data_IF_590017962103
#
_entry.id   IF_590017962103
#
_cell.length_a   1.000
_cell.length_b   1.000
_cell.length_c   1.000
_cell.angle_alpha   90.00
_cell.angle_beta   90.00
_cell.angle_gamma   90.00
#
_symmetry.space_group_name_H-M   'P 1'
#
loop_
_entity.id
_entity.type
_entity.pdbx_description
1 polymer ?
#
# COMPACT_ATOMS: atom_id res chain seq x y z
N UNK A 1 32.09 27.74 -10.43
CA UNK A 1 31.45 27.15 -10.53
C UNK A 1 30.64 26.71 -9.23
N UNK A 2 29.00 26.96 -9.58
CA UNK A 2 28.18 27.00 -8.33
C UNK A 2 28.34 25.20 -7.73
N UNK A 3 28.87 25.28 -6.35
CA UNK A 3 29.45 23.73 -5.78
C UNK A 3 27.41 23.02 -6.13
N UNK A 4 27.52 21.66 -6.58
CA UNK A 4 26.31 21.00 -6.87
C UNK A 4 26.40 19.97 -5.63
N UNK A 5 24.98 20.57 -4.93
CA UNK A 5 24.28 19.66 -3.74
C UNK A 5 23.56 18.44 -3.92
N UNK A 6 23.74 17.54 -2.96
CA UNK A 6 22.95 16.30 -3.25
C UNK A 6 22.18 16.04 -1.66
N UNK A 7 21.06 15.85 -1.87
CA UNK A 7 20.01 15.55 -0.49
C UNK A 7 19.81 13.68 -0.60
N UNK A 8 20.10 13.16 0.77
CA UNK A 8 19.30 11.66 1.42
C UNK A 8 18.21 11.99 2.06
N UNK A 9 17.41 10.80 2.06
CA UNK A 9 15.69 11.40 3.21
C UNK A 9 15.79 10.09 3.78
N UNK A 10 16.31 9.67 4.51
CA UNK A 10 15.66 8.53 5.94
C UNK A 10 14.58 8.64 6.16
N UNK A 11 13.60 7.96 5.62
CA UNK A 11 12.02 8.29 6.39
C UNK A 11 11.51 7.22 7.51
N UNK A 12 11.64 7.61 8.57
CA UNK A 12 10.71 6.96 9.37
C UNK A 12 9.47 7.26 9.71
N UNK A 13 8.69 6.92 10.62
CA UNK A 13 7.24 6.35 10.94
C UNK A 13 7.05 8.17 11.35
N UNK A 14 7.71 8.72 12.03
CA UNK A 14 7.39 10.08 12.85
C UNK A 14 8.06 11.22 12.40
N UNK A 15 9.74 10.97 12.36
CA UNK A 15 10.85 11.74 11.69
C UNK A 15 11.70 11.41 10.60
N UNK A 16 12.34 12.40 9.70
CA UNK A 16 13.10 12.07 8.56
C UNK A 16 14.43 12.60 8.90
N UNK A 17 15.70 11.92 8.41
CA UNK A 17 16.58 12.32 8.62
C UNK A 17 17.16 13.01 7.17
N UNK A 18 17.35 14.30 7.11
CA UNK A 18 17.96 15.01 5.81
C UNK A 18 19.60 15.70 5.94
N UNK A 19 20.32 14.72 4.84
CA UNK A 19 21.71 14.85 4.83
C UNK A 19 22.28 15.27 3.72
N UNK A 20 22.50 16.70 3.50
CA UNK A 20 23.60 17.47 2.33
C UNK A 20 24.55 16.95 1.85
N UNK A 21 25.04 16.63 1.03
CA UNK A 21 26.86 16.84 0.52
C UNK A 21 26.66 17.50 -0.82
N UNK A 22 27.97 18.22 -0.63
CA UNK A 22 28.29 18.77 -2.00
C UNK A 22 29.39 17.52 -2.67
N UNK A 23 29.35 18.12 -3.83
CA UNK A 23 30.21 17.76 -4.84
C UNK A 23 31.14 16.66 -4.35
N UNK A 24 32.01 17.16 -3.68
CA UNK A 24 33.36 16.68 -3.07
C UNK A 24 32.76 15.48 -2.07
N UNK A 25 31.47 14.93 -1.55
CA UNK A 25 31.42 14.13 -0.77
C UNK A 25 31.07 14.62 1.10
N UNK A 26 31.56 15.88 0.89
CA UNK A 26 31.89 16.74 2.10
C UNK A 26 30.24 17.01 2.63
N UNK A 27 29.73 16.41 4.02
CA UNK A 27 28.39 16.83 4.66
C UNK A 27 28.33 18.33 4.44
N UNK A 28 27.30 19.35 4.10
CA UNK A 28 27.36 20.67 4.15
C UNK A 28 26.00 21.07 5.01
N UNK A 29 25.27 20.04 5.34
CA UNK A 29 24.25 20.27 6.10
C UNK A 29 23.78 18.74 6.40
N UNK A 30 23.08 18.88 8.06
CA UNK A 30 22.14 17.51 8.14
C UNK A 30 21.01 18.20 9.32
N UNK A 31 20.06 17.75 9.16
CA UNK A 31 18.82 18.30 10.14
C UNK A 31 17.79 16.92 10.57
N UNK A 32 17.34 16.86 11.32
CA UNK A 32 16.17 15.61 11.37
C UNK A 32 14.92 16.41 11.84
N UNK A 33 13.75 16.15 10.77
CA UNK A 33 12.07 16.97 10.31
C UNK A 33 11.41 15.96 11.18
N UNK A 34 10.18 16.50 11.08
CA UNK A 34 9.39 16.17 11.29
C UNK A 34 9.04 15.06 9.82
N UNK A 35 7.78 14.36 10.33
CA UNK A 35 7.38 13.01 8.70
C UNK A 35 6.73 14.00 8.31
N UNK A 36 6.44 15.44 8.38
CA UNK A 36 5.50 16.26 7.71
C UNK A 36 5.65 16.74 6.15
N UNK A 37 5.61 16.45 4.85
CA UNK A 37 5.73 16.73 3.72
C UNK A 37 6.42 18.11 2.97
N UNK A 38 5.25 19.34 4.03
CA UNK A 38 5.47 20.83 3.40
C UNK A 38 6.81 21.04 4.53
N UNK A 39 6.97 20.71 5.32
CA UNK A 39 8.06 20.95 6.57
C UNK A 39 9.37 20.84 5.21
N UNK A 40 9.33 19.14 5.07
CA UNK A 40 10.38 19.09 4.57
C UNK A 40 10.41 19.75 2.85
N UNK A 41 9.41 20.29 2.29
CA UNK A 41 9.70 20.71 1.12
C UNK A 41 10.31 22.45 1.15
N UNK A 42 9.61 22.87 2.29
CA UNK A 42 10.03 24.03 2.24
C UNK A 42 11.47 24.45 3.00
N UNK A 43 11.81 23.46 3.71
CA UNK A 43 12.89 22.79 4.41
C UNK A 43 14.50 23.02 3.18
N UNK A 44 13.63 21.92 2.39
CA UNK A 44 14.97 21.90 0.97
C UNK A 44 14.90 23.01 0.47
N UNK A 45 13.47 23.84 0.01
CA UNK A 45 13.58 24.75 -0.82
C UNK A 45 14.24 26.00 -0.50
N UNK A 46 14.04 26.47 0.79
CA UNK A 46 15.14 27.32 2.33
C UNK A 46 16.39 27.71 1.83
N UNK A 47 17.37 25.90 1.24
CA UNK A 47 18.49 26.04 1.60
C UNK A 47 19.16 26.63 0.31
N UNK A 48 20.06 27.51 0.56
CA UNK A 48 20.48 28.73 -0.35
C UNK A 48 21.49 27.97 -0.90
N UNK A 49 21.47 26.82 -1.82
CA UNK A 49 22.34 25.66 -1.83
C UNK A 49 21.67 25.02 -3.37
N UNK A 50 22.38 24.94 -5.20
CA UNK A 50 21.76 24.56 -5.92
C UNK A 50 21.90 22.34 -5.44
N UNK A 51 20.21 22.50 -5.34
CA UNK A 51 20.47 20.87 -4.96
C UNK A 51 20.08 20.39 -6.46
N UNK A 52 21.01 19.02 -6.82
CA UNK A 52 20.79 18.76 -7.90
C UNK A 52 20.14 17.54 -7.84
N UNK A 53 19.58 16.85 -6.87
CA UNK A 53 18.85 15.59 -6.61
C UNK A 53 18.88 15.24 -5.61
N UNK A 54 17.68 14.85 -4.77
CA UNK A 54 17.43 14.24 -3.57
C UNK A 54 17.09 12.87 -4.12
N UNK A 55 17.15 12.08 -2.72
CA UNK A 55 17.20 10.86 -2.99
C UNK A 55 16.17 10.15 -1.68
N UNK A 56 15.67 9.25 -2.17
CA UNK A 56 14.54 8.29 -0.51
C UNK A 56 14.55 7.14 -1.47
N UNK A 57 14.59 6.30 -0.12
CA UNK A 57 14.56 4.99 -0.35
C UNK A 57 12.90 4.62 -0.02
N UNK A 58 12.46 3.22 -0.83
CA UNK A 58 11.12 3.11 -1.31
C UNK A 58 10.48 2.18 -0.15
N UNK A 59 9.69 2.85 0.37
CA UNK A 59 8.75 2.29 1.49
C UNK A 59 7.54 2.55 1.64
N UNK A 60 6.71 2.47 2.66
CA UNK A 60 5.33 2.19 2.88
C UNK A 60 4.78 4.65 2.77
N UNK A 61 5.53 4.98 3.81
CA UNK A 61 5.68 6.74 3.70
C UNK A 61 6.39 7.19 2.40
N UNK A 62 7.18 6.54 1.99
CA UNK A 62 7.92 7.20 0.77
C UNK A 62 7.10 7.60 -0.03
N UNK A 63 5.98 7.36 -0.64
CA UNK A 63 4.80 7.50 -1.47
C UNK A 63 4.69 8.34 -1.71
N UNK A 64 4.27 9.02 -0.27
CA UNK A 64 3.44 10.12 -0.09
C UNK A 64 4.28 11.21 -0.02
N UNK A 65 5.32 11.19 0.46
CA UNK A 65 6.37 12.30 0.85
C UNK A 65 7.21 12.57 -0.82
N UNK A 66 7.35 11.66 -1.54
CA UNK A 66 7.67 11.84 -2.74
C UNK A 66 6.80 12.35 -3.61
N UNK A 67 5.74 12.05 -3.73
CA UNK A 67 4.27 12.84 -4.57
C UNK A 67 4.23 14.40 -4.21
N UNK A 68 4.50 14.72 -2.84
CA UNK A 68 4.38 16.56 -2.31
C UNK A 68 5.86 16.95 -2.83
N UNK A 69 7.17 16.27 -2.52
CA UNK A 69 8.07 17.13 -3.12
C UNK A 69 8.50 16.84 -4.31
N UNK A 70 7.86 15.96 -5.25
CA UNK A 70 8.03 16.03 -6.59
C UNK A 70 7.08 17.30 -7.67
N UNK A 71 5.99 17.41 -6.81
CA UNK A 71 4.91 18.93 -7.06
C UNK A 71 5.47 19.89 -6.90
N UNK A 72 5.76 20.02 -5.63
CA UNK A 72 6.68 21.39 -5.25
C UNK A 72 8.33 21.34 -5.97
N UNK A 73 8.32 21.12 -6.95
CA UNK A 73 9.30 21.23 -8.11
C UNK A 73 10.80 20.27 -7.75
N UNK A 74 10.76 19.94 -6.66
CA UNK A 74 11.88 18.87 -6.17
C UNK A 74 12.52 17.80 -6.58
N UNK A 75 13.88 17.54 -7.34
CA UNK A 75 14.44 17.14 -8.26
C UNK A 75 14.39 15.80 -7.50
N UNK A 76 13.32 14.65 -6.76
CA UNK A 76 12.98 14.03 -6.32
C UNK A 76 13.34 12.73 -7.23
N UNK A 77 13.95 11.45 -6.33
CA UNK A 77 14.22 9.84 -6.99
C UNK A 77 14.02 9.07 -5.52
N UNK A 78 13.10 8.32 -6.17
CA UNK A 78 12.67 6.85 -5.23
C UNK A 78 13.33 5.86 -5.75
N UNK A 79 14.12 5.12 -4.79
CA UNK A 79 15.27 4.49 -4.88
C UNK A 79 14.85 2.86 -4.34
N UNK A 80 15.53 1.81 -5.08
CA UNK A 80 14.68 0.33 -5.16
C UNK A 80 16.38 0.18 -3.46
N UNK A 81 15.60 -0.34 -2.08
CA UNK A 81 16.01 -0.47 -0.95
C UNK A 81 17.10 -2.11 -1.23
N UNK A 82 16.69 -2.61 -1.98
CA UNK A 82 18.06 -3.71 -2.73
C UNK A 82 19.14 -3.17 -3.08
N UNK A 83 18.91 -2.65 -3.91
CA UNK A 83 20.05 -2.07 -4.75
C UNK A 83 20.98 -0.94 -3.80
N UNK A 84 20.09 0.34 -3.04
CA UNK A 84 20.72 0.39 -1.82
C UNK A 84 22.39 -0.09 -0.96
N UNK A 85 21.24 -1.56 -0.51
CA UNK A 85 21.98 -2.28 0.86
C UNK A 85 23.32 -2.37 -0.37
N UNK A 86 23.24 -3.19 -1.68
CA UNK A 86 24.14 -3.85 -2.86
C UNK A 86 25.31 -2.41 -2.81
N UNK A 87 24.93 -1.21 -2.97
CA UNK A 87 25.94 -0.23 -3.37
C UNK A 87 26.39 0.52 -1.96
N UNK A 88 25.75 0.39 -1.32
CA UNK A 88 26.46 0.78 0.35
C UNK A 88 27.20 -0.13 0.72
N UNK A 89 26.79 -2.13 0.33
CA UNK A 89 27.35 -2.74 1.09
C UNK A 89 28.94 -3.09 0.54
N UNK A 90 29.10 -2.32 -0.92
CA UNK A 90 30.48 -2.37 -1.25
C UNK A 90 31.70 -0.96 -1.23
N UNK A 91 30.87 -0.42 -0.29
CA UNK A 91 31.97 0.78 0.31
C UNK A 91 32.54 0.45 1.63
N UNK A 92 33.94 -0.08 1.02
CA UNK A 92 35.01 -0.30 2.26
C UNK A 92 34.90 -0.24 3.51
N UNK A 93 34.66 1.49 3.96
CA UNK A 93 34.63 1.78 5.25
C UNK A 93 33.31 2.22 5.80
N UNK A 94 32.35 0.88 6.40
CA UNK A 94 31.32 0.52 7.51
C UNK A 94 31.79 1.12 8.53
N UNK A 95 31.35 2.90 8.33
CA UNK A 95 31.26 3.09 9.48
C UNK A 95 29.94 3.68 10.34
N UNK A 96 28.90 2.65 10.99
CA UNK A 96 27.28 2.56 11.34
C UNK A 96 27.27 4.40 11.79
N UNK A 97 27.08 5.48 11.04
CA UNK A 97 26.19 6.41 11.06
C UNK A 97 25.35 7.09 10.09
N UNK A 98 24.46 6.68 10.13
CA UNK A 98 23.51 7.67 8.75
C UNK A 98 23.02 6.93 7.28
N UNK A 99 22.30 6.44 7.38
CA UNK A 99 21.29 6.07 5.79
C UNK A 99 21.69 7.76 5.11
N UNK A 100 20.57 8.34 5.71
CA UNK A 100 20.51 9.56 5.01
C UNK A 100 21.47 10.13 4.41
N UNK A 101 23.07 9.98 5.31
CA UNK A 101 23.94 10.73 4.41
C UNK A 101 24.25 9.04 3.22
N UNK A 102 24.44 8.22 3.91
CA UNK A 102 24.59 7.23 2.06
C UNK A 102 23.79 7.35 1.12
N UNK A 103 22.41 7.95 1.25
CA UNK A 103 20.91 7.88 -0.04
C UNK A 103 22.01 9.69 -0.30
N UNK A 104 22.76 10.14 0.22
CA UNK A 104 23.06 11.59 -0.60
C UNK A 104 24.27 11.05 -0.92
N UNK A 105 25.11 10.22 -0.63
CA UNK A 105 26.70 9.96 -1.45
C UNK A 105 25.87 9.12 -2.77
N UNK A 106 24.85 8.21 -2.88
CA UNK A 106 24.31 7.52 -3.73
C UNK A 106 23.92 8.35 -4.88
N UNK A 107 23.12 9.60 -4.25
CA UNK A 107 22.80 10.19 -5.59
C UNK A 107 24.15 11.34 -5.93
N UNK A 108 24.77 11.67 -5.34
CA UNK A 108 25.92 12.10 -5.67
C UNK A 108 26.34 11.22 -6.69
N UNK A 109 27.02 9.91 -6.63
CA UNK A 109 27.56 8.87 -7.55
C UNK A 109 26.76 8.96 -8.56
N UNK A 110 25.50 8.88 -8.34
CA UNK A 110 24.72 8.29 -9.35
C UNK A 110 24.39 6.66 -9.72
N UNK A 111 25.16 5.76 -8.19
CA UNK A 111 24.87 4.91 -8.30
C UNK A 111 23.62 4.20 -7.91
N UNK A 112 22.32 3.82 -8.55
CA UNK A 112 20.71 4.11 -7.99
C UNK A 112 19.98 3.54 -9.38
N UNK A 113 19.19 2.26 -9.08
CA UNK A 113 17.91 2.33 -9.65
C UNK A 113 16.66 2.88 -9.30
N UNK A 114 16.14 3.69 -10.14
CA UNK A 114 14.69 4.47 -10.17
C UNK A 114 13.69 3.57 -9.95
N UNK A 115 13.02 3.70 -8.57
CA UNK A 115 11.95 2.94 -8.88
C UNK A 115 10.46 4.04 -9.50
N UNK A 116 9.48 3.15 -10.38
CA UNK A 116 8.30 4.17 -10.80
C UNK A 116 7.71 3.75 -9.20
N UNK A 117 7.45 5.68 -8.98
CA UNK A 117 6.62 5.91 -7.69
C UNK A 117 4.74 5.50 -7.82
N UNK A 118 4.37 5.17 -7.89
CA UNK A 118 2.49 5.20 -8.38
C UNK A 118 2.30 6.43 -8.35
N UNK A 119 1.23 6.80 -9.40
CA UNK A 119 0.77 7.94 -9.45
C UNK A 119 -0.76 7.69 -8.15
N UNK A 120 -0.68 8.81 -7.11
CA UNK A 120 -2.19 8.89 -6.51
C UNK A 120 -3.08 8.48 -6.67
N UNK A 121 -3.59 8.47 -7.95
CA UNK A 121 -4.37 7.08 -8.57
C UNK A 121 -4.51 6.52 -8.23
N UNK A 122 -3.55 5.34 -8.43
CA UNK A 122 -3.03 3.79 -8.48
C UNK A 122 -2.83 3.63 -7.11
N UNK A 123 -2.99 4.48 -6.04
CA UNK A 123 -2.43 4.11 -5.10
C UNK A 123 -3.73 3.86 -3.74
N UNK A 124 -4.73 5.26 -4.46
CA UNK A 124 -5.50 4.96 -3.71
C UNK A 124 -6.94 3.96 -4.51
N UNK A 125 -6.49 3.70 -5.30
CA UNK A 125 -7.44 2.32 -6.24
C UNK A 125 -6.97 0.97 -5.42
N UNK A 126 -5.26 0.77 -5.00
CA UNK A 126 -4.48 -0.51 -4.52
C UNK A 126 -4.89 -0.41 -2.67
N UNK A 127 -5.39 1.08 -2.45
CA UNK A 127 -6.36 0.67 -1.04
C UNK A 127 -7.59 0.04 -0.80
N UNK A 128 -8.14 0.72 -1.95
CA UNK A 128 -9.92 -0.08 -2.17
C UNK A 128 -9.88 -1.33 -2.42
N UNK A 129 -8.80 -2.17 -3.32
CA UNK A 129 -8.54 -3.03 -3.40
C UNK A 129 -8.26 -4.25 -2.48
N UNK A 130 -7.31 -3.39 -1.67
CA UNK A 130 -6.79 -4.23 -0.51
C UNK A 130 -7.61 -4.65 0.59
N UNK A 131 -8.52 -3.33 0.79
CA UNK A 131 -9.56 -3.33 1.73
C UNK A 131 -10.85 -4.17 1.34
N UNK A 132 -11.00 -4.19 0.45
CA UNK A 132 -12.06 -5.22 -0.01
C UNK A 132 -12.01 -6.49 -0.09
N UNK A 133 -10.71 -6.60 -0.50
CA UNK A 133 -9.80 -8.48 0.03
C UNK A 133 -10.15 -8.56 1.09
N UNK A 134 -9.43 -7.41 2.25
CA UNK A 134 -9.75 -8.20 3.88
C UNK A 134 -10.97 -8.04 4.06
N UNK A 135 -12.09 -7.66 3.40
CA UNK A 135 -13.53 -7.79 3.86
C UNK A 135 -13.97 -9.38 3.26
N UNK A 136 -13.71 -9.75 1.95
CA UNK A 136 -13.67 -10.94 1.75
C UNK A 136 -13.64 -11.94 2.38
N UNK A 137 -12.07 -11.70 2.92
CA UNK A 137 -11.59 -12.83 3.49
C UNK A 137 -12.28 -12.90 4.94
N UNK A 138 -12.63 -11.76 5.36
CA UNK A 138 -13.24 -11.98 6.71
C UNK A 138 -14.47 -12.37 6.66
N UNK A 139 -15.61 -12.00 5.70
CA UNK A 139 -16.43 -12.44 5.55
C UNK A 139 -16.64 -13.81 5.52
N UNK A 140 -15.69 -14.47 4.59
CA UNK A 140 -15.41 -16.09 4.70
C UNK A 140 -15.28 -16.73 6.01
N UNK A 141 -14.06 -16.15 6.47
CA UNK A 141 -13.64 -16.78 7.73
C UNK A 141 -15.18 -16.82 9.00
N UNK A 142 -15.71 -16.09 9.01
CA UNK A 142 -17.32 -15.61 10.02
C UNK A 142 -18.05 -16.98 8.97
N UNK A 143 -18.32 -16.94 8.00
CA UNK A 143 -19.65 -18.16 7.66
C UNK A 143 -19.14 -19.10 7.63
N UNK A 144 -17.58 -19.55 7.24
CA UNK A 144 -16.97 -20.97 7.87
C UNK A 144 -16.94 -20.98 9.79
N UNK A 145 -16.80 -19.97 10.47
CA UNK A 145 -16.83 -20.31 11.83
C UNK A 145 -18.17 -20.85 12.04
N UNK A 146 -19.62 -19.48 11.47
CA UNK A 146 -20.60 -20.52 12.07
C UNK A 146 -21.06 -22.12 11.40
N UNK A 147 -20.48 -22.32 10.25
CA UNK A 147 -20.55 -23.98 9.58
C UNK A 147 -20.04 -24.63 10.80
N UNK A 148 -18.90 -24.55 11.14
CA UNK A 148 -18.27 -25.34 12.31
C UNK A 148 -19.04 -25.38 13.47
N UNK A 149 -19.50 -24.28 13.82
CA UNK A 149 -20.16 -24.16 15.17
C UNK A 149 -21.63 -24.81 14.93
N UNK A 150 -22.28 -25.04 14.16
CA UNK A 150 -23.56 -25.74 13.93
C UNK A 150 -23.40 -27.09 13.65
N UNK A 151 -22.15 -27.72 13.00
CA UNK A 151 -21.82 -29.00 12.96
C UNK A 151 -21.69 -29.27 14.01
N UNK A 152 -21.07 -28.63 14.98
CA UNK A 152 -20.66 -29.67 16.23
C UNK A 152 -21.82 -30.18 16.79
N UNK A 153 -23.07 -29.58 16.76
CA UNK A 153 -24.34 -30.29 17.18
C UNK A 153 -24.86 -30.79 15.99
N UNK A 154 -24.46 -31.37 15.07
CA UNK A 154 -24.82 -31.96 14.30
C UNK A 154 -25.42 -31.63 13.31
N UNK A 155 -25.86 -30.31 13.19
CA UNK A 155 -26.57 -29.33 12.09
C UNK A 155 -25.47 -29.33 10.39
N UNK A 156 -26.19 -29.32 9.24
CA UNK A 156 -25.59 -29.55 7.63
C UNK A 156 -25.93 -28.61 7.64
N UNK A 157 -25.34 -27.72 7.14
CA UNK A 157 -26.07 -26.56 6.52
C UNK A 157 -26.53 -26.53 4.87
N UNK A 158 -25.13 -27.39 4.29
CA UNK A 158 -25.15 -27.81 2.74
C UNK A 158 -24.49 -26.73 1.82
N UNK A 159 -25.15 -26.94 0.39
CA UNK A 159 -24.43 -26.24 -0.10
C UNK A 159 -25.72 -24.77 -0.24
N UNK A 160 -25.49 -23.22 -0.02
CA UNK A 160 -26.81 -22.56 0.42
C UNK A 160 -25.39 -21.33 -0.24
N UNK A 161 -26.92 -20.91 -1.21
CA UNK A 161 -26.36 -19.28 -1.52
C UNK A 161 -25.87 -18.19 -0.95
N UNK A 162 -25.47 -16.79 -1.11
CA UNK A 162 -24.96 -15.98 0.11
C UNK A 162 -26.33 -15.56 0.58
N UNK A 163 -27.59 -15.56 -0.16
CA UNK A 163 -28.61 -15.08 0.21
C UNK A 163 -29.45 -15.83 1.30
N UNK A 164 -29.43 -17.43 0.87
CA UNK A 164 -30.33 -18.00 1.89
C UNK A 164 -29.03 -18.49 2.94
N UNK A 165 -28.07 -18.42 3.17
CA UNK A 165 -27.02 -18.50 4.08
C UNK A 165 -27.94 -18.35 5.58
N UNK A 166 -28.15 -17.19 5.68
CA UNK A 166 -28.80 -16.54 7.06
C UNK A 166 -30.31 -17.33 7.47
N UNK A 167 -30.90 -17.06 6.29
CA UNK A 167 -32.39 -17.49 6.63
C UNK A 167 -32.68 -19.43 7.35
N UNK A 168 -30.85 -19.96 6.36
CA UNK A 168 -31.21 -21.09 6.55
C UNK A 168 -30.36 -21.95 7.59
N UNK A 169 -29.77 -20.93 8.57
CA UNK A 169 -28.82 -21.03 9.80
C UNK A 169 -29.80 -20.84 10.99
N UNK A 170 -30.79 -19.95 10.48
CA UNK A 170 -31.86 -19.66 12.00
C UNK A 170 -32.90 -20.76 11.59
N UNK A 171 -33.02 -21.30 10.85
CA UNK A 171 -33.82 -22.70 10.27
C UNK A 171 -33.44 -23.97 11.23
N UNK A 172 -31.93 -23.96 10.73
CA UNK A 172 -31.22 -25.43 11.58
C UNK A 172 -31.22 -25.23 13.02
N UNK A 173 -31.20 -23.99 13.28
CA UNK A 173 -31.01 -23.55 15.00
C UNK A 173 -32.26 -23.13 15.97
N UNK A 174 -33.27 -23.52 15.35
CA UNK A 174 -33.88 -22.67 15.37
C UNK A 174 -34.82 -23.40 16.91
N UNK A 175 -34.22 -24.83 17.10
CA UNK A 175 -34.93 -25.48 18.17
C UNK A 175 -33.64 -25.45 19.52
N UNK A 176 -32.66 -24.71 19.10
CA UNK A 176 -31.68 -24.74 20.03
C UNK A 176 -31.09 -23.81 20.85
N UNK A 177 -30.42 -23.75 21.99
CA UNK A 177 -29.79 -22.69 23.08
C UNK A 177 -28.92 -21.89 21.54
N UNK A 178 -28.31 -22.42 20.87
CA UNK A 178 -27.32 -21.93 19.63
C UNK A 178 -27.48 -20.33 19.11
N UNK A 179 -29.06 -19.90 19.40
CA UNK A 179 -29.24 -19.00 18.88
C UNK A 179 -28.95 -17.62 18.76
N UNK A 180 -28.52 -17.63 20.27
CA UNK A 180 -27.37 -16.44 21.01
C UNK A 180 -26.23 -16.27 20.37
N UNK A 181 -25.63 -17.12 20.15
CA UNK A 181 -24.25 -16.99 19.68
C UNK A 181 -24.34 -16.80 17.72
N UNK A 182 -25.41 -17.81 17.30
CA UNK A 182 -25.08 -17.40 15.62
C UNK A 182 -25.90 -16.46 15.45
N UNK A 183 -26.74 -15.56 16.06
CA UNK A 183 -27.36 -14.20 15.81
C UNK A 183 -25.75 -13.40 15.65
N UNK A 184 -25.21 -13.12 16.74
CA UNK A 184 -24.31 -12.26 17.38
C UNK A 184 -23.11 -12.59 15.57
N UNK A 185 -22.71 -13.82 15.27
CA UNK A 185 -21.92 -13.88 14.25
C UNK A 185 -23.11 -13.42 12.82
N UNK A 186 -24.30 -13.96 12.58
CA UNK A 186 -25.29 -13.43 10.95
C UNK A 186 -25.11 -12.35 11.19
N UNK A 187 -25.27 -11.48 12.41
CA UNK A 187 -24.90 -9.36 12.14
C UNK A 187 -23.89 -9.23 11.69
N UNK A 188 -22.38 -10.03 12.48
CA UNK A 188 -21.08 -9.18 12.12
C UNK A 188 -21.17 -9.71 10.66
N UNK A 189 -21.42 -11.18 10.30
CA UNK A 189 -21.53 -11.26 8.83
C UNK A 189 -22.17 -10.42 7.56
N UNK A 190 -23.34 -9.70 7.67
CA UNK A 190 -24.54 -8.93 7.22
C UNK A 190 -23.29 -7.50 7.35
N UNK A 191 -22.90 -7.10 8.23
CA UNK A 191 -22.13 -6.19 8.26
C UNK A 191 -20.96 -6.34 7.14
N UNK A 192 -20.32 -7.27 7.43
CA UNK A 192 -19.02 -7.18 6.38
C UNK A 192 -18.90 -7.41 5.18
N UNK A 193 -20.79 -8.40 4.68
CA UNK A 193 -21.31 -8.15 3.46
C UNK A 193 -21.62 -6.96 3.18
N UNK A 194 -22.35 -5.72 4.00
CA UNK A 194 -22.24 -4.63 3.59
C UNK A 194 -21.51 -3.84 3.26
N UNK A 195 -20.28 -3.73 3.91
CA UNK A 195 -19.35 -3.18 4.27
C UNK A 195 -18.58 -3.25 2.55
N UNK A 196 -18.41 -4.92 2.26
CA UNK A 196 -17.71 -5.14 1.14
C UNK A 196 -18.38 -4.52 -0.14
N UNK A 197 -19.81 -4.92 -0.41
CA UNK A 197 -20.69 -4.12 -1.42
C UNK A 197 -20.00 -3.02 -1.71
N UNK A 198 -20.11 -1.91 -0.35
CA UNK A 198 -19.42 -0.37 -0.47
C UNK A 198 -18.41 0.02 -0.74
N UNK A 199 -17.35 -0.99 -0.69
CA UNK A 199 -16.00 -1.06 -1.36
C UNK A 199 -16.11 -1.62 -2.99
N UNK A 200 -16.63 -2.36 -3.28
CA UNK A 200 -17.31 -2.68 -4.59
C UNK A 200 -17.74 -1.67 -5.57
N UNK A 201 -18.50 -1.16 -5.12
CA UNK A 201 -18.97 0.05 -5.68
C UNK A 201 -17.76 1.30 -5.80
N UNK A 202 -17.52 1.62 -4.60
CA UNK A 202 -16.43 2.64 -4.84
C UNK A 202 -15.39 2.30 -5.84
N UNK A 203 -15.10 1.36 -5.91
CA UNK A 203 -13.80 0.24 -7.01
C UNK A 203 -14.08 0.38 -8.36
N UNK A 204 -15.91 -0.18 -8.59
CA UNK A 204 -16.11 0.28 -9.69
C UNK A 204 -15.91 1.57 -10.08
N UNK A 205 -16.42 2.88 -8.85
CA UNK A 205 -16.27 4.49 -9.83
C UNK A 205 -14.92 4.79 -10.18
N UNK A 206 -13.99 4.23 -8.98
CA UNK A 206 -12.47 4.56 -9.08
C UNK A 206 -11.98 4.23 -10.96
N UNK A 207 -12.10 2.82 -10.63
CA UNK A 207 -11.76 2.48 -12.17
C UNK A 207 -12.49 2.41 -13.62
N UNK A 208 -13.59 3.40 -13.22
CA UNK A 208 -14.36 4.48 -14.30
C UNK A 208 -13.62 5.73 -14.41
N UNK A 209 -12.51 6.49 -13.51
CA UNK A 209 -12.30 7.45 -13.59
C UNK A 209 -10.82 6.94 -14.30
N UNK A 210 -10.32 6.45 -14.18
CA UNK A 210 -8.69 5.97 -14.69
C UNK A 210 -8.98 5.50 -16.23
N UNK A 211 -7.94 6.04 -17.17
CA UNK A 211 -8.21 5.94 -19.04
C UNK A 211 -7.09 4.68 -18.74
N UNK A 212 -5.97 4.21 -17.94
CA UNK A 212 -5.68 2.96 -18.19
C UNK A 212 -6.09 1.79 -17.48
N UNK A 213 -6.67 1.93 -16.29
CA UNK A 213 -8.39 1.08 -15.96
C UNK A 213 -9.59 0.90 -17.08
N UNK A 214 -9.84 2.11 -17.61
CA UNK A 214 -10.48 1.56 -18.75
C UNK A 214 -10.40 0.33 -19.82
N UNK A 215 -9.34 1.14 -20.35
CA UNK A 215 -8.64 0.26 -21.35
C UNK A 215 -8.14 -0.94 -20.75
N UNK A 216 -7.98 -1.47 -19.41
CA UNK A 216 -8.27 -2.71 -18.94
C UNK A 216 -9.24 -3.75 -18.87
N UNK A 217 -10.39 -2.53 -18.82
CA UNK A 217 -11.89 -3.02 -18.67
C UNK A 217 -12.32 -3.39 -20.06
N UNK A 218 -11.78 -3.03 -21.27
CA UNK A 218 -12.22 -3.37 -22.57
C UNK A 218 -11.81 -5.20 -23.10
N UNK A 219 -10.74 -5.28 -22.74
CA UNK A 219 -10.02 -6.49 -22.91
C UNK A 219 -11.32 -7.65 -22.25
N UNK A 220 -11.93 -8.97 -23.25
CA UNK A 220 -12.76 -9.59 -22.59
C UNK A 220 -11.91 -10.72 -21.33
N UNK A 221 -12.62 -10.82 -20.25
CA UNK A 221 -12.19 -11.76 -19.27
C UNK A 221 -11.05 -10.95 -17.98
N UNK A 222 -10.87 -9.35 -18.22
CA UNK A 222 -10.44 -8.43 -17.24
C UNK A 222 -11.46 -7.56 -16.98
N UNK A 223 -12.30 -7.81 -16.22
CA UNK A 223 -13.59 -7.32 -15.88
C UNK A 223 -12.59 -6.31 -14.62
N UNK A 224 -13.88 -5.60 -14.27
CA UNK A 224 -12.69 -4.75 -12.94
C UNK A 224 -12.13 -5.32 -12.03
N UNK A 225 -12.63 -6.77 -11.74
CA UNK A 225 -11.98 -8.03 -11.20
C UNK A 225 -11.25 -9.08 -11.69
N UNK A 226 -9.91 -8.78 -11.79
CA UNK A 226 -8.83 -9.69 -11.85
C UNK A 226 -7.55 -9.62 -11.15
N UNK A 227 -7.50 -10.64 -10.42
CA UNK A 227 -6.17 -10.14 -9.23
C UNK A 227 -5.11 -11.10 -10.16
N UNK A 228 -4.16 -10.67 -10.80
CA UNK A 228 -3.03 -11.46 -11.39
C UNK A 228 -2.09 -12.48 -10.35
N UNK A 229 -2.55 -13.62 -10.86
CA UNK A 229 -2.33 -15.14 -10.99
C UNK A 229 -3.26 -16.12 -11.09
N UNK A 230 -3.48 -16.97 -12.11
CA UNK A 230 -3.90 -18.01 -12.44
C UNK A 230 -4.70 -19.08 -12.09
N UNK A 231 -5.26 -20.33 -12.23
CA UNK A 231 -6.41 -20.15 -14.16
C UNK A 231 -7.19 -20.96 -14.08
N UNK A 232 -8.29 -20.73 -14.50
CA UNK A 232 -9.74 -20.97 -15.27
C UNK A 232 -10.18 -22.31 -14.41
N UNK A 233 -10.97 -21.96 -13.72
CA UNK A 233 -12.23 -23.24 -13.16
C UNK A 233 -13.69 -22.66 -13.88
N UNK A 234 -14.28 -22.98 -14.86
CA UNK A 234 -15.25 -22.48 -15.35
C UNK A 234 -16.89 -22.74 -14.11
N UNK A 235 -18.06 -21.84 -14.24
CA UNK A 235 -19.11 -22.48 -13.44
C UNK A 235 -19.99 -22.33 -12.05
N UNK A 236 -20.23 -20.80 -12.30
CA UNK A 236 -21.38 -20.39 -11.48
C UNK A 236 -22.06 -19.12 -11.59
N UNK A 237 -22.82 -19.88 -12.67
CA UNK A 237 -24.27 -18.91 -12.78
C UNK A 237 -25.46 -19.69 -13.56
N UNK A 238 -25.56 -20.65 -12.82
CA UNK A 238 -26.56 -21.10 -12.71
C UNK A 238 -27.52 -21.89 -11.70
#
# INVERSE_FOLDING_TARGET
MSQSYYIGLDVSARTINLCVVNADGQVAHERKLSSNPEEIAQHILSLPLPVVRVGLEAGMLSQHIYGHLAEAGIPIVCVETRHMKAALSAQLNKTDRHDARGIAQMMRVGLFKPVHVKTPTSQRLRTVLTARQLLRNKLQDVENEIRGLIRNFGYHLGKVTARDFEPRVRELIAGSDLHIVADTLLLARRSLREQFGRLDDLLVRLARDDTVSRRFMTVPGVGPLCPTSAPMRQNWFN
#
